data_IF_272432724073
#
_entry.id   IF_272432724073
#
_cell.length_a   1.000
_cell.length_b   1.000
_cell.length_c   1.000
_cell.angle_alpha   90.00
_cell.angle_beta   90.00
_cell.angle_gamma   90.00
#
_symmetry.space_group_name_H-M   'P 1'
#
loop_
_entity.id
_entity.type
_entity.pdbx_description
1 polymer ?
#
# COMPACT_ATOMS: atom_id res chain seq x y z
N UNK A 1 -17.88 19.38 21.77
CA UNK A 1 -17.37 19.67 22.74
C UNK A 1 -15.64 19.83 22.57
N UNK A 2 -15.34 21.50 22.51
CA UNK A 2 -13.88 21.88 22.19
C UNK A 2 -13.03 20.81 23.15
N UNK A 3 -11.71 20.32 22.51
CA UNK A 3 -10.45 20.31 23.35
C UNK A 3 -10.10 21.48 24.68
N UNK A 4 -10.68 21.14 26.18
CA UNK A 4 -10.16 22.17 26.93
C UNK A 4 -8.95 21.31 26.97
N UNK A 5 -7.89 21.60 26.38
CA UNK A 5 -6.39 21.42 27.09
C UNK A 5 -5.95 22.45 27.68
N UNK A 6 -6.20 21.82 29.10
CA UNK A 6 -5.14 22.54 30.42
C UNK A 6 -3.49 22.75 30.48
N UNK A 7 -3.10 21.77 29.21
CA UNK A 7 -1.52 22.24 29.17
C UNK A 7 -1.34 22.46 27.67
N UNK A 8 -1.31 23.22 27.04
CA UNK A 8 -1.08 23.61 24.95
C UNK A 8 0.39 22.36 25.00
N UNK A 9 1.14 23.05 25.81
CA UNK A 9 2.67 21.86 25.95
C UNK A 9 2.83 20.96 25.73
N UNK A 10 1.48 20.49 26.26
CA UNK A 10 2.02 18.75 26.43
C UNK A 10 1.12 18.37 25.03
N UNK A 11 -0.15 19.20 24.46
CA UNK A 11 -0.86 18.73 23.36
C UNK A 11 0.26 19.18 22.39
N UNK A 12 0.41 20.36 21.88
CA UNK A 12 1.25 20.54 21.03
C UNK A 12 2.61 19.25 21.44
N UNK A 13 3.07 18.87 22.18
CA UNK A 13 4.30 17.76 21.89
C UNK A 13 3.57 16.45 21.76
N UNK A 14 2.50 16.35 22.05
CA UNK A 14 2.01 14.97 21.53
C UNK A 14 1.84 15.02 20.16
N UNK A 15 0.86 16.40 19.28
CA UNK A 15 0.95 16.33 18.00
C UNK A 15 2.37 16.27 17.18
N UNK A 16 3.33 16.67 17.57
CA UNK A 16 4.64 16.58 17.07
C UNK A 16 4.58 15.01 17.14
N UNK A 17 5.03 14.17 18.38
CA UNK A 17 5.24 12.86 18.05
C UNK A 17 4.31 12.21 17.24
N UNK A 18 2.77 12.39 16.84
CA UNK A 18 2.28 12.06 16.49
C UNK A 18 2.56 12.59 14.36
N UNK A 19 2.85 13.27 14.13
CA UNK A 19 3.52 13.85 13.17
C UNK A 19 4.44 13.13 12.74
N UNK A 20 5.32 12.96 13.70
CA UNK A 20 6.96 12.54 13.87
C UNK A 20 6.84 10.81 13.38
N UNK A 21 5.66 10.33 13.64
CA UNK A 21 5.29 8.42 13.62
C UNK A 21 5.87 8.19 15.05
N UNK A 22 5.83 9.09 15.96
CA UNK A 22 6.61 8.18 17.27
C UNK A 22 5.63 7.48 18.01
N UNK A 23 4.33 8.32 17.66
CA UNK A 23 2.98 7.62 18.59
C UNK A 23 1.52 7.45 17.49
N UNK A 24 1.12 6.54 17.71
CA UNK A 24 -0.57 5.91 17.06
C UNK A 24 -1.49 7.55 17.30
N UNK A 25 -2.48 7.42 16.24
CA UNK A 25 -3.66 8.29 16.54
C UNK A 25 -4.21 7.95 17.87
N UNK A 26 -4.13 6.13 18.08
CA UNK A 26 -4.85 5.62 19.01
C UNK A 26 -3.80 6.12 20.86
N UNK A 27 -3.01 6.20 20.74
CA UNK A 27 -2.07 6.52 21.66
C UNK A 27 -2.14 8.31 22.25
N UNK A 28 -2.52 8.53 20.66
CA UNK A 28 -2.93 10.22 21.18
C UNK A 28 -3.95 10.61 21.99
N UNK A 29 -4.85 9.60 21.31
CA UNK A 29 -6.74 10.18 21.93
C UNK A 29 -6.67 9.38 23.84
N UNK A 30 -5.86 8.37 23.83
CA UNK A 30 -5.75 7.74 25.20
C UNK A 30 -4.88 8.84 25.87
N UNK A 31 -4.28 9.56 25.47
CA UNK A 31 -3.33 10.66 26.53
C UNK A 31 -4.02 11.87 26.41
N UNK A 32 -5.04 12.18 25.57
CA UNK A 32 -5.69 13.32 25.49
C UNK A 32 -7.56 12.75 26.30
N UNK A 33 -7.54 11.55 27.02
CA UNK A 33 -8.71 10.64 27.27
C UNK A 33 -9.64 11.27 26.68
N UNK A 34 -9.83 10.99 25.22
CA UNK A 34 -11.00 11.01 24.55
C UNK A 34 -10.46 9.95 23.26
N UNK A 35 -11.90 9.71 22.61
CA UNK A 35 -12.19 8.82 21.37
C UNK A 35 -11.25 8.86 20.13
N UNK A 36 -10.63 8.09 19.39
CA UNK A 36 -9.69 8.48 18.82
C UNK A 36 -10.64 8.76 17.65
N UNK A 37 -11.68 8.58 17.31
CA UNK A 37 -12.54 9.82 16.08
C UNK A 37 -12.44 10.50 16.50
N UNK A 38 -13.45 11.36 18.20
CA UNK A 38 -13.19 12.96 17.98
C UNK A 38 -11.83 13.52 17.93
N UNK A 39 -10.56 12.63 18.31
CA UNK A 39 -9.48 13.41 17.99
C UNK A 39 -8.87 13.17 16.62
N UNK A 40 -9.27 12.35 15.97
CA UNK A 40 -9.61 12.72 14.25
C UNK A 40 -10.04 13.45 13.52
N UNK A 41 -11.11 14.28 14.40
CA UNK A 41 -12.28 14.66 13.17
C UNK A 41 -11.59 16.49 13.75
N UNK A 42 -10.81 16.39 14.90
CA UNK A 42 -10.53 17.73 15.30
C UNK A 42 -9.19 18.24 14.89
N UNK A 43 -8.59 16.90 14.68
CA UNK A 43 -6.94 17.50 13.63
C UNK A 43 -7.31 17.46 12.21
N UNK A 44 -8.27 16.97 11.59
CA UNK A 44 -8.77 17.22 10.33
C UNK A 44 -9.18 18.83 9.96
N UNK A 45 -9.99 19.40 10.87
CA UNK A 45 -11.09 19.73 10.78
C UNK A 45 -11.00 21.43 11.96
N UNK A 46 -10.80 21.12 13.10
CA UNK A 46 -10.23 22.30 14.22
C UNK A 46 -8.70 23.10 14.56
N UNK A 47 -8.01 22.22 13.86
CA UNK A 47 -6.36 22.50 14.10
C UNK A 47 -5.83 23.02 13.37
N UNK A 48 -5.51 23.53 13.18
CA UNK A 48 -4.44 24.57 12.08
C UNK A 48 -2.79 24.73 12.33
N UNK A 49 -1.80 24.43 11.84
CA UNK A 49 -2.12 23.84 10.70
C UNK A 49 -2.06 22.63 10.67
N UNK A 50 -3.27 21.28 9.72
CA UNK A 50 -3.38 20.46 10.02
C UNK A 50 -2.76 19.16 9.98
N UNK A 51 -2.50 18.86 11.24
CA UNK A 51 -1.51 17.50 11.51
C UNK A 51 -1.32 16.12 10.96
N UNK A 52 -2.43 15.74 10.30
CA UNK A 52 -2.74 14.21 9.30
C UNK A 52 -2.14 15.09 8.17
N UNK A 53 -1.84 16.06 7.60
CA UNK A 53 -1.67 16.72 6.26
C UNK A 53 0.07 16.83 6.89
N UNK A 54 -0.02 17.73 7.44
CA UNK A 54 1.89 17.83 7.81
C UNK A 54 2.37 15.90 8.45
N UNK A 55 1.65 14.80 8.40
CA UNK A 55 2.63 13.72 9.51
C UNK A 55 2.64 13.22 7.37
N UNK A 56 1.68 13.56 6.97
CA UNK A 56 2.05 13.05 5.33
C UNK A 56 3.05 13.62 4.99
N UNK A 57 3.16 15.24 4.89
CA UNK A 57 4.68 15.51 3.99
C UNK A 57 5.64 15.43 5.05
N UNK A 58 5.81 15.03 6.20
CA UNK A 58 7.04 14.59 6.66
C UNK A 58 7.42 13.21 6.70
N UNK A 59 6.18 11.75 6.28
CA UNK A 59 6.74 10.83 5.55
C UNK A 59 7.10 10.80 4.30
N UNK A 60 6.62 11.77 3.99
CA UNK A 60 7.05 12.41 1.99
C UNK A 60 8.37 12.35 2.15
N UNK A 61 8.91 13.51 3.19
CA UNK A 61 10.37 13.82 2.77
C UNK A 61 11.64 12.79 3.43
N UNK A 62 10.84 11.71 4.89
CA UNK A 62 11.86 10.94 5.25
C UNK A 62 11.99 9.35 4.24
N UNK A 63 10.47 9.15 3.13
CA UNK A 63 10.82 8.24 2.06
C UNK A 63 11.89 9.29 0.88
N UNK A 64 11.96 10.59 0.96
CA UNK A 64 12.65 10.47 -0.20
C UNK A 64 14.22 10.67 0.32
N UNK A 65 14.75 10.84 1.59
CA UNK A 65 15.94 10.51 2.33
C UNK A 65 16.58 9.09 2.30
N UNK A 66 15.26 8.02 2.57
CA UNK A 66 15.89 7.12 2.67
C UNK A 66 15.97 6.24 1.23
N UNK A 67 15.16 6.67 0.08
CA UNK A 67 15.75 6.36 -1.38
C UNK A 67 16.96 6.85 -1.51
N UNK A 68 17.45 8.34 -1.15
CA UNK A 68 19.01 8.39 -1.63
C UNK A 68 19.87 7.90 -0.77
N UNK A 69 19.45 7.33 0.50
CA UNK A 69 20.43 7.08 1.04
C UNK A 69 20.96 5.49 0.59
N UNK A 70 19.90 4.70 0.10
CA UNK A 70 20.21 3.38 -0.38
C UNK A 70 20.45 3.72 -1.66
N UNK A 71 20.20 4.77 -2.35
CA UNK A 71 20.90 5.37 -3.94
C UNK A 71 22.37 5.03 -3.45
N UNK A 72 22.79 5.75 -3.01
CA UNK A 72 24.28 5.79 -2.20
C UNK A 72 24.78 4.85 -1.67
N UNK A 73 24.12 3.26 -1.52
CA UNK A 73 24.59 1.86 -1.09
C UNK A 73 24.93 2.10 0.39
N UNK A 74 23.92 2.75 1.53
CA UNK A 74 24.73 3.39 2.74
C UNK A 74 23.67 2.20 3.14
N UNK A 75 24.42 1.52 4.55
CA UNK A 75 23.92 0.67 5.30
C UNK A 75 22.34 0.93 5.80
N UNK A 76 21.66 0.44 5.93
CA UNK A 76 20.25 0.90 6.24
C UNK A 76 20.27 0.71 7.91
N UNK A 77 20.73 -0.06 8.81
CA UNK A 77 20.67 0.24 10.50
C UNK A 77 20.62 1.72 10.89
N UNK A 78 21.31 2.76 10.73
CA UNK A 78 21.31 4.14 10.74
C UNK A 78 19.89 4.92 10.75
N UNK A 79 19.34 4.47 9.55
CA UNK A 79 18.14 4.69 9.08
C UNK A 79 17.06 4.36 10.16
N UNK A 80 17.34 3.36 10.74
CA UNK A 80 16.37 2.17 11.35
C UNK A 80 16.41 2.81 12.76
N UNK A 81 17.81 3.39 13.33
CA UNK A 81 17.67 3.99 14.21
C UNK A 81 17.05 4.96 14.42
N UNK A 82 17.57 6.05 13.42
CA UNK A 82 16.84 7.64 13.85
C UNK A 82 15.09 7.41 13.44
N UNK A 83 14.68 6.68 12.89
CA UNK A 83 13.75 6.53 12.20
C UNK A 83 12.67 4.87 12.74
N UNK A 84 12.51 5.05 14.51
CA UNK A 84 11.93 3.32 14.29
C UNK A 84 10.52 2.89 14.05
N UNK A 85 9.93 3.82 13.32
CA UNK A 85 8.90 3.46 12.35
C UNK A 85 8.64 2.29 11.28
N UNK A 86 10.10 2.56 11.01
CA UNK A 86 10.73 2.03 9.84
C UNK A 86 10.95 0.27 10.54
N UNK A 87 11.15 -0.16 11.37
CA UNK A 87 11.67 -1.76 12.00
C UNK A 87 10.73 -2.56 11.41
N UNK A 88 9.88 -2.03 10.79
CA UNK A 88 8.87 -2.93 10.57
C UNK A 88 9.48 -3.45 8.99
N UNK A 89 9.76 -5.67 9.09
CA UNK A 89 10.27 -6.01 7.87
C UNK A 89 9.70 -5.43 6.46
N UNK A 90 8.37 -5.32 6.11
CA UNK A 90 7.25 -5.16 5.08
C UNK A 90 7.69 -3.87 4.84
N UNK A 91 8.16 -2.86 5.51
CA UNK A 91 7.66 -1.56 4.81
C UNK A 91 9.50 -1.37 4.55
N UNK A 92 10.89 -1.41 5.29
CA UNK A 92 12.20 -1.14 4.55
C UNK A 92 12.14 -1.99 3.40
N UNK A 93 11.79 -3.69 3.26
CA UNK A 93 11.51 -4.36 1.83
C UNK A 93 10.83 -3.58 0.80
N UNK A 94 9.36 -2.48 1.10
CA UNK A 94 9.15 -1.90 0.02
C UNK A 94 10.00 -1.00 -0.08
N UNK A 95 10.43 -0.07 0.26
CA UNK A 95 11.57 1.47 0.27
C UNK A 95 12.58 1.01 -0.25
N UNK A 96 13.59 -0.39 -0.10
CA UNK A 96 14.62 -1.11 -0.65
C UNK A 96 14.02 -1.59 -2.26
N UNK A 97 12.82 -1.89 -2.27
CA UNK A 97 12.52 -1.78 -3.70
C UNK A 97 11.61 -0.75 -4.52
N UNK A 98 11.58 0.24 -3.51
CA UNK A 98 11.48 1.50 -4.57
C UNK A 98 12.60 2.58 -4.77
N UNK A 99 13.68 2.53 -4.27
CA UNK A 99 15.19 2.85 -4.56
C UNK A 99 15.69 1.89 -5.72
N UNK A 100 15.54 0.44 -5.93
CA UNK A 100 15.48 -0.55 -6.54
C UNK A 100 14.83 -0.24 -8.01
N UNK A 101 13.91 0.79 -8.20
CA UNK A 101 13.38 0.97 -9.34
C UNK A 101 14.61 1.47 -10.55
N UNK A 102 15.29 1.85 -9.86
CA UNK A 102 16.64 2.06 -11.46
C UNK A 102 17.61 0.85 -11.20
N UNK A 103 17.70 -0.24 -9.88
CA UNK A 103 18.64 -1.50 -10.51
C UNK A 103 18.56 -2.69 -9.31
N UNK A 104 17.81 -3.63 -9.65
CA UNK A 104 17.80 -5.15 -9.90
C UNK A 104 16.64 -5.64 -9.94
N UNK A 105 16.38 -7.06 -10.50
CA UNK A 105 15.37 -7.85 -10.78
C UNK A 105 14.89 -8.12 -9.19
N UNK A 106 13.15 -8.16 -8.98
CA UNK A 106 12.64 -8.45 -7.87
C UNK A 106 13.09 -9.70 -7.27
N UNK A 107 13.73 -10.23 -6.36
CA UNK A 107 13.78 -11.29 -6.03
C UNK A 107 12.36 -11.75 -5.36
N UNK A 108 11.63 -12.94 -6.29
CA UNK A 108 10.37 -13.56 -6.14
C UNK A 108 10.49 -14.40 -4.75
N UNK A 109 9.60 -14.16 -3.64
CA UNK A 109 9.07 -15.56 -2.54
C UNK A 109 8.75 -16.83 -3.72
N UNK A 110 8.84 -18.07 -3.24
CA UNK A 110 8.81 -19.11 -3.78
C UNK A 110 6.79 -19.23 -4.35
N UNK A 111 6.47 -18.59 -2.96
CA UNK A 111 5.20 -17.92 -2.91
C UNK A 111 4.74 -16.68 -4.16
N UNK A 112 5.38 -15.76 -4.59
CA UNK A 112 5.14 -15.06 -5.42
C UNK A 112 5.33 -15.85 -6.61
N UNK A 113 6.40 -16.93 -6.86
CA UNK A 113 6.76 -17.36 -8.21
C UNK A 113 5.48 -18.32 -8.67
N UNK A 114 4.93 -18.79 -7.63
CA UNK A 114 3.83 -19.72 -7.53
C UNK A 114 2.51 -18.83 -7.81
N UNK A 115 1.87 -17.56 -7.21
CA UNK A 115 1.21 -16.50 -7.55
C UNK A 115 1.25 -15.97 -9.30
N UNK A 116 2.56 -15.68 -9.23
CA UNK A 116 2.89 -15.26 -10.78
C UNK A 116 2.68 -16.33 -11.76
N UNK A 117 2.92 -17.05 -11.23
CA UNK A 117 2.81 -18.45 -12.52
C UNK A 117 1.11 -18.95 -12.61
N UNK A 118 0.84 -18.86 -11.57
CA UNK A 118 -1.00 -18.97 -11.38
C UNK A 118 -1.50 -17.70 -12.28
N UNK A 119 -1.05 -16.78 -12.26
CA UNK A 119 -1.64 -15.41 -12.90
C UNK A 119 -1.32 -15.22 -14.68
N UNK A 120 -0.35 -15.77 -14.98
CA UNK A 120 0.35 -16.09 -16.53
C UNK A 120 -0.68 -17.33 -16.62
N UNK A 121 -0.90 -18.44 -16.19
CA UNK A 121 -1.79 -19.48 -16.60
C UNK A 121 -2.76 -19.36 -17.08
N UNK A 122 -3.61 -18.30 -15.96
CA UNK A 122 -4.96 -18.06 -16.19
C UNK A 122 -5.16 -17.22 -17.33
N UNK A 123 -4.16 -16.33 -17.83
CA UNK A 123 -3.90 -15.27 -18.90
C UNK A 123 -4.13 -16.69 -20.11
N UNK A 124 -2.55 -16.86 -20.31
CA UNK A 124 -3.01 -17.93 -21.19
C UNK A 124 -3.67 -18.70 -21.75
N UNK A 125 -4.96 -19.41 -20.82
CA UNK A 125 -5.77 -19.80 -20.49
C UNK A 125 -7.19 -18.94 -21.33
N UNK A 126 -7.07 -18.04 -20.62
CA UNK A 126 -8.21 -16.99 -21.20
C UNK A 126 -8.13 -16.15 -22.87
N UNK A 127 -6.65 -16.11 -22.86
CA UNK A 127 -6.40 -16.30 -24.33
C UNK A 127 -6.31 -17.09 -25.37
N UNK A 128 -5.95 -18.76 -24.58
CA UNK A 128 -6.84 -19.59 -25.98
C UNK A 128 -8.50 -19.55 -26.16
N UNK A 129 -9.00 -19.03 -25.75
CA UNK A 129 -10.58 -18.37 -25.52
C UNK A 129 -11.27 -20.11 -24.84
N UNK A 130 -10.42 -20.03 -23.85
CA UNK A 130 -11.31 -20.92 -22.37
C UNK A 130 -12.41 -19.76 -22.12
N UNK A 131 -13.44 -20.66 -21.40
CA UNK A 131 -14.59 -19.89 -20.96
C UNK A 131 -14.25 -19.59 -19.52
N UNK A 132 -14.91 -18.31 -18.86
CA UNK A 132 -14.36 -17.97 -17.91
C UNK A 132 -14.73 -18.79 -16.72
N UNK A 133 -15.83 -19.56 -16.96
CA UNK A 133 -16.41 -20.52 -16.00
C UNK A 133 -15.54 -21.73 -15.76
N UNK A 134 -14.96 -22.30 -16.92
CA UNK A 134 -13.92 -23.10 -16.81
C UNK A 134 -12.82 -22.95 -16.18
N UNK A 135 -12.20 -21.69 -16.52
CA UNK A 135 -11.11 -21.37 -16.13
C UNK A 135 -11.43 -21.32 -14.61
N UNK A 136 -12.31 -20.90 -13.79
CA UNK A 136 -12.85 -20.73 -12.52
C UNK A 136 -12.67 -22.05 -12.03
N UNK A 137 -13.20 -23.24 -12.91
CA UNK A 137 -12.75 -24.46 -12.32
C UNK A 137 -11.89 -25.61 -12.17
N UNK A 138 -10.84 -24.92 -13.58
CA UNK A 138 -9.68 -25.63 -13.81
C UNK A 138 -8.76 -25.15 -12.58
N UNK A 139 -8.60 -23.78 -12.01
CA UNK A 139 -7.72 -22.90 -11.19
C UNK A 139 -8.48 -23.10 -9.89
N UNK A 140 -9.87 -23.79 -9.47
CA UNK A 140 -10.47 -23.22 -8.41
C UNK A 140 -10.25 -22.00 -7.87
N UNK A 141 -10.73 -20.94 -8.38
CA UNK A 141 -10.27 -19.63 -7.74
C UNK A 141 -12.10 -19.18 -8.03
N UNK A 142 -11.93 -18.05 -6.94
CA UNK A 142 -13.67 -17.63 -6.64
C UNK A 142 -13.46 -16.39 -8.21
N UNK A 143 -14.60 -15.70 -8.68
CA UNK A 143 -15.11 -15.52 -9.33
C UNK A 143 -14.11 -13.07 -9.51
N UNK A 144 -14.40 -13.17 -8.25
CA UNK A 144 -13.70 -12.06 -7.79
C UNK A 144 -12.12 -12.03 -8.28
N UNK A 145 -11.70 -12.87 -8.12
CA UNK A 145 -9.96 -13.55 -8.10
C UNK A 145 -9.72 -13.43 -9.53
N UNK A 146 -10.44 -13.78 -10.47
CA UNK A 146 -10.54 -13.96 -12.09
C UNK A 146 -10.66 -12.82 -12.36
N UNK A 147 -11.86 -11.78 -11.82
CA UNK A 147 -12.14 -10.43 -12.47
C UNK A 147 -10.96 -9.46 -11.97
N UNK A 148 -9.92 -9.68 -11.30
CA UNK A 148 -8.82 -8.84 -10.49
C UNK A 148 -7.76 -9.27 -11.48
N UNK A 149 -7.11 -10.58 -12.30
CA UNK A 149 -6.06 -10.78 -13.00
C UNK A 149 -6.25 -10.40 -13.64
N UNK A 150 -7.62 -10.57 -14.88
CA UNK A 150 -7.62 -9.85 -16.00
C UNK A 150 -7.64 -8.30 -16.22
N UNK A 151 -8.22 -7.59 -15.01
CA UNK A 151 -8.39 -6.27 -14.58
C UNK A 151 -7.22 -5.59 -14.64
N UNK A 152 -6.15 -6.35 -14.01
CA UNK A 152 -4.48 -6.05 -13.44
C UNK A 152 -4.08 -6.31 -15.15
N UNK A 153 -4.00 -7.24 -15.92
CA UNK A 153 -3.22 -7.39 -16.98
C UNK A 153 -4.01 -6.25 -18.22
N UNK A 154 -5.35 -6.03 -17.84
CA UNK A 154 -5.88 -5.76 -19.16
C UNK A 154 -6.70 -4.46 -19.10
N UNK A 155 -6.90 -3.98 -17.58
CA UNK A 155 -7.02 -2.66 -17.13
C UNK A 155 -8.67 -2.44 -17.36
N UNK A 156 -9.34 -1.02 -17.74
CA UNK A 156 -10.35 -1.15 -18.30
C UNK A 156 -10.50 -1.43 -19.70
N UNK A 157 -9.91 -2.29 -20.43
CA UNK A 157 -9.84 -2.81 -21.39
C UNK A 157 -10.20 -4.28 -21.52
N UNK A 158 -10.18 -5.14 -19.98
CA UNK A 158 -10.64 -6.17 -19.47
C UNK A 158 -11.74 -6.70 -20.54
N UNK A 159 -13.14 -5.64 -20.25
CA UNK A 159 -14.06 -5.77 -20.72
C UNK A 159 -14.64 -6.10 -22.28
N UNK A 160 -13.82 -5.04 -22.77
CA UNK A 160 -13.48 -5.33 -24.28
C UNK A 160 -12.69 -6.26 -24.81
N UNK A 161 -11.81 -6.55 -23.98
CA UNK A 161 -10.54 -8.04 -24.72
C UNK A 161 -11.87 -9.64 -24.33
N UNK A 162 -12.88 -9.30 -23.24
CA UNK A 162 -13.30 -10.40 -23.08
C UNK A 162 -14.16 -10.46 -23.67
N UNK A 163 -15.01 -9.40 -24.98
CA UNK A 163 -16.40 -9.52 -25.38
C UNK A 163 -15.79 -9.98 -26.79
N UNK A 164 -14.42 -9.51 -27.21
CA UNK A 164 -13.55 -10.18 -28.33
C UNK A 164 -13.52 -11.75 -28.15
N UNK A 165 -12.51 -12.09 -27.27
CA UNK A 165 -12.50 -13.57 -26.84
C UNK A 165 -13.73 -14.56 -27.18
N UNK A 166 -15.29 -13.89 -26.20
CA UNK A 166 -16.39 -14.70 -26.76
C UNK A 166 -16.90 -14.44 -28.03
N UNK A 167 -16.64 -13.35 -28.29
CA UNK A 167 -17.39 -13.45 -30.49
C UNK A 167 -15.98 -14.27 -30.74
N UNK A 168 -14.86 -14.16 -30.66
CA UNK A 168 -13.90 -15.40 -31.31
C UNK A 168 -14.43 -16.71 -31.10
N UNK A 169 -15.16 -17.74 -30.29
CA UNK A 169 -15.38 -18.16 -29.79
C UNK A 169 -16.64 -19.10 -30.90
N UNK A 170 -17.80 -18.01 -30.72
CA UNK A 170 -18.43 -18.13 -31.56
C UNK A 170 -18.20 -18.25 -33.48
N UNK A 171 -17.65 -17.69 -33.32
CA UNK A 171 -16.78 -18.40 -34.81
C UNK A 171 -15.88 -19.47 -35.07
N UNK A 172 -15.47 -20.15 -34.35
CA UNK A 172 -14.92 -21.60 -34.23
C UNK A 172 -16.00 -22.25 -34.02
N UNK A 173 -17.24 -22.28 -33.58
CA UNK A 173 -18.24 -23.27 -33.87
C UNK A 173 -19.42 -23.20 -34.93
#
# INVERSE_FOLDING_TARGET
MTINNNNPNKYNALVQCYIENKITMQEVADELGKSKSLVSHDFKHNVFPNPIELRKKFQKRVYQEIGKWIDEGNAIDPLIEKYPFLKSKNKIQRLIRQGDIQAKEPVLTTNDLAKINLHKQIIEDFEKNLSTTEILKKYNIPRGKLTSTLFREYGESAVTKAKEVANERKKQK
#
